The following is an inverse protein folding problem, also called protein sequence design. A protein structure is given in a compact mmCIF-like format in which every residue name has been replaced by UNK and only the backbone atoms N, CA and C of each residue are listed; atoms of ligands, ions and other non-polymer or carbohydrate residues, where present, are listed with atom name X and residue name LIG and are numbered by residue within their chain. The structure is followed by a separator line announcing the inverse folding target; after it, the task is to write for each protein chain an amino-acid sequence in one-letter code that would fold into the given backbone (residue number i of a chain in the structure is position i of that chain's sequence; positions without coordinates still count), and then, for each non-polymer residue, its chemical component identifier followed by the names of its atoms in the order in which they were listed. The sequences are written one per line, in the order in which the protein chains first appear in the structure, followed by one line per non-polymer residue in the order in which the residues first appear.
data_IF_229981878173
#
_entry.id   IF_229981878173
#
_cell.length_a   1.000
_cell.length_b   1.000
_cell.length_c   1.000
_cell.angle_alpha   90.00
_cell.angle_beta   90.00
_cell.angle_gamma   90.00
#
_symmetry.space_group_name_H-M   'P 1'
#
loop_
_entity.id
_entity.type
_entity.pdbx_description
1 polymer ?
#
# COMPACT_ATOMS: atom_id res chain seq x y z
N UNK A 1 -22.70 19.39 31.49
CA UNK A 1 -21.56 19.91 30.64
C UNK A 1 -21.17 18.18 30.02
N UNK A 2 -21.28 18.44 28.90
CA UNK A 2 -21.05 17.40 27.75
C UNK A 2 -19.41 17.18 27.64
N UNK A 3 -19.12 15.68 28.55
CA UNK A 3 -18.13 15.17 28.75
C UNK A 3 -17.44 14.84 27.35
N UNK A 4 -16.12 15.94 27.17
CA UNK A 4 -15.37 15.59 26.02
C UNK A 4 -14.87 14.45 25.21
N UNK A 5 -14.83 14.24 24.03
CA UNK A 5 -15.01 13.20 23.70
C UNK A 5 -13.46 12.69 23.84
N UNK A 6 -12.64 11.30 24.30
CA UNK A 6 -11.95 11.06 24.23
C UNK A 6 -10.81 9.90 23.32
N UNK A 7 -10.25 10.59 22.83
CA UNK A 7 -9.29 10.31 21.08
C UNK A 7 -7.98 8.97 22.05
N UNK A 8 -7.92 8.04 21.90
CA UNK A 8 -6.28 7.68 21.71
C UNK A 8 -5.24 7.62 20.19
N UNK A 9 -4.61 8.09 19.89
CA UNK A 9 -3.71 8.16 18.79
C UNK A 9 -2.36 7.33 18.87
N UNK A 10 -2.64 6.90 17.85
CA UNK A 10 -0.81 6.18 17.52
C UNK A 10 -0.11 7.37 16.96
N UNK A 11 0.72 7.55 18.15
CA UNK A 11 1.91 8.74 18.08
C UNK A 11 2.66 8.81 17.22
N UNK A 12 2.73 7.75 16.28
CA UNK A 12 3.41 7.75 15.07
C UNK A 12 2.52 8.09 13.60
N UNK A 13 1.10 8.61 14.02
CA UNK A 13 0.85 9.42 12.96
C UNK A 13 1.12 10.77 12.67
N UNK A 14 1.60 10.73 11.45
CA UNK A 14 2.31 12.61 11.19
C UNK A 14 1.26 13.85 11.21
N UNK A 15 1.56 14.77 11.52
CA UNK A 15 0.38 15.74 11.03
C UNK A 15 -0.71 16.10 11.22
N UNK A 16 -0.90 15.04 13.03
CA UNK A 16 -2.60 14.63 13.86
C UNK A 16 -2.24 15.34 14.86
N UNK A 17 -0.92 15.70 15.26
CA UNK A 17 -0.73 16.84 16.83
C UNK A 17 -1.60 17.84 16.45
N UNK A 18 -2.02 19.00 17.49
CA UNK A 18 -2.69 19.52 17.45
C UNK A 18 -3.61 19.91 16.92
N UNK A 19 -4.38 18.70 16.27
CA UNK A 19 -5.83 18.90 15.23
C UNK A 19 -6.80 18.88 16.09
N UNK A 20 -6.87 17.97 17.19
CA UNK A 20 -7.74 17.09 18.15
C UNK A 20 -8.50 17.90 19.22
N UNK A 21 -6.79 18.37 19.58
CA UNK A 21 -6.83 19.12 20.61
C UNK A 21 -7.98 20.13 21.19
N UNK A 22 -8.35 20.99 20.45
CA UNK A 22 -9.58 21.73 20.42
C UNK A 22 -11.13 21.03 20.49
N UNK A 23 -11.08 19.90 20.18
CA UNK A 23 -12.27 19.69 20.70
C UNK A 23 -12.48 18.08 21.49
N UNK A 24 -11.54 17.97 21.58
CA UNK A 24 -10.94 16.25 22.47
C UNK A 24 -10.57 16.50 23.47
N UNK A 25 -10.53 15.22 24.13
CA UNK A 25 -9.30 14.93 25.02
C UNK A 25 -8.66 13.86 24.56
N UNK A 26 -7.12 14.49 24.22
CA UNK A 26 -6.38 13.20 22.98
C UNK A 26 -5.20 12.66 24.22
N UNK A 27 -4.86 11.71 23.91
CA UNK A 27 -4.08 10.57 24.07
C UNK A 27 -3.01 10.17 23.58
N UNK A 28 -1.30 9.89 22.99
CA UNK A 28 -0.94 9.99 22.39
C UNK A 28 -0.02 9.14 22.94
N UNK A 29 -0.03 8.30 22.12
CA UNK A 29 0.81 6.40 22.79
C UNK A 29 1.18 5.69 21.46
N UNK A 30 2.45 4.69 21.95
CA UNK A 30 3.33 3.90 20.42
C UNK A 30 2.09 2.82 20.31
N UNK A 31 1.76 2.78 19.17
CA UNK A 31 0.90 1.91 18.67
C UNK A 31 0.78 0.95 19.24
N UNK A 32 1.65 -0.39 19.35
CA UNK A 32 1.71 -1.66 20.35
C UNK A 32 1.39 -1.75 21.77
N UNK A 33 1.77 -0.01 22.08
CA UNK A 33 1.39 -0.21 23.51
C UNK A 33 0.16 0.25 24.08
N UNK A 34 -1.23 0.69 22.86
CA UNK A 34 -2.12 0.67 23.33
C UNK A 34 -2.95 -0.36 24.09
N UNK A 35 -3.42 -0.46 25.40
CA UNK A 35 -3.68 -1.57 25.87
C UNK A 35 -5.44 -1.44 25.84
N UNK A 36 -6.08 -2.41 26.83
CA UNK A 36 -7.46 -2.78 27.42
C UNK A 36 -7.75 -1.18 28.16
N UNK A 37 -6.88 -1.36 28.99
CA UNK A 37 -6.83 -0.59 29.98
C UNK A 37 -6.88 1.29 29.36
N UNK A 38 -6.31 1.45 28.57
CA UNK A 38 -6.29 2.76 27.78
C UNK A 38 -7.27 2.84 27.04
N UNK A 39 -8.01 1.78 26.19
CA UNK A 39 -9.59 1.59 25.68
C UNK A 39 -10.82 1.39 26.65
N UNK A 40 -10.71 1.27 27.74
CA UNK A 40 -11.97 1.71 28.95
C UNK A 40 -12.03 3.13 29.35
N UNK A 41 -10.90 3.97 28.57
CA UNK A 41 -11.20 5.40 29.08
C UNK A 41 -11.32 6.21 27.88
N UNK A 42 -11.45 4.98 26.44
CA UNK A 42 -11.25 5.98 25.22
C UNK A 42 -13.28 5.97 24.27
N UNK A 43 -13.29 6.67 23.58
CA UNK A 43 -15.01 6.86 22.77
C UNK A 43 -14.11 6.71 21.80
N UNK A 44 -12.99 6.65 20.99
CA UNK A 44 -12.43 6.50 19.68
C UNK A 44 -10.88 6.29 19.76
N UNK A 45 -10.43 5.60 18.75
CA UNK A 45 -9.35 5.26 18.61
C UNK A 45 -8.83 5.73 16.96
N UNK A 46 -7.55 6.08 16.79
CA UNK A 46 -6.88 6.75 15.68
C UNK A 46 -5.86 5.79 15.74
N UNK A 47 -5.44 4.71 14.67
CA UNK A 47 -4.75 3.73 15.19
C UNK A 47 -3.92 3.77 13.17
N UNK A 48 -2.85 2.78 13.54
CA UNK A 48 -1.93 2.20 11.84
C UNK A 48 -2.30 0.87 12.49
N UNK A 49 -1.68 -0.18 11.57
CA UNK A 49 -1.81 -1.12 11.10
C UNK A 49 -0.42 -1.94 12.73
N UNK A 50 -0.09 -1.50 13.65
CA UNK A 50 0.69 -1.93 14.92
C UNK A 50 -0.06 -2.49 16.05
N UNK A 51 -1.70 -1.71 16.12
CA UNK A 51 -2.69 -1.89 16.87
C UNK A 51 -3.40 -2.75 16.78
N UNK A 52 -3.66 -3.96 17.43
CA UNK A 52 -4.77 -4.93 17.26
C UNK A 52 -6.01 -4.66 17.62
N UNK A 53 -6.52 -4.71 16.45
CA UNK A 53 -7.88 -4.12 17.43
C UNK A 53 -8.91 -5.26 17.21
N UNK A 54 -8.95 -6.24 18.31
CA UNK A 54 -10.36 -6.94 18.37
C UNK A 54 -10.75 -7.37 20.30
N UNK A 55 -11.38 -8.43 20.23
CA UNK A 55 -11.69 -8.69 21.82
C UNK A 55 -10.83 -8.37 22.63
N UNK A 56 -9.57 -8.47 22.49
CA UNK A 56 -8.99 -8.77 23.76
C UNK A 56 -8.46 -7.08 24.10
N UNK A 57 -8.91 -6.11 22.87
CA UNK A 57 -8.51 -4.25 23.18
C UNK A 57 -10.12 -3.93 23.69
N UNK A 58 -11.00 -4.76 22.94
CA UNK A 58 -12.04 -3.78 22.99
C UNK A 58 -13.42 -3.72 23.72
N UNK A 59 -13.29 -5.51 24.64
CA UNK A 59 -14.54 -6.31 25.18
C UNK A 59 -14.38 -5.00 26.08
N UNK A 60 -15.87 -4.81 26.32
CA UNK A 60 -16.49 -4.01 27.63
C UNK A 60 -15.70 -2.64 27.53
N UNK A 61 -15.15 -2.33 26.44
CA UNK A 61 -14.91 -0.65 26.36
C UNK A 61 -15.99 0.14 25.59
N UNK A 62 -16.04 1.51 25.83
CA UNK A 62 -16.37 2.28 25.51
C UNK A 62 -16.24 2.57 24.28
N UNK A 63 -15.58 2.42 23.49
CA UNK A 63 -15.26 2.43 22.20
C UNK A 63 -16.19 2.82 20.91
N UNK A 64 -16.03 3.46 20.61
CA UNK A 64 -17.61 3.59 19.26
C UNK A 64 -16.94 3.60 17.97
N UNK A 65 -15.72 4.02 18.02
CA UNK A 65 -15.43 4.42 16.87
C UNK A 65 -13.90 4.00 16.33
N UNK A 66 -13.11 3.61 15.26
CA UNK A 66 -12.10 3.03 15.05
C UNK A 66 -11.56 3.55 13.65
N UNK A 67 -10.59 4.84 13.57
CA UNK A 67 -10.12 4.85 11.91
C UNK A 67 -8.60 4.56 12.18
N UNK A 68 -8.24 4.07 11.06
CA UNK A 68 -7.00 3.73 10.52
C UNK A 68 -6.49 4.49 9.35
N UNK A 69 -5.35 5.20 9.68
CA UNK A 69 -4.16 6.54 8.96
C UNK A 69 -3.69 5.29 7.95
N UNK A 70 -3.79 4.06 7.71
CA UNK A 70 -3.48 3.14 6.94
C UNK A 70 -4.73 2.52 5.76
N UNK A 71 -4.10 1.63 4.59
CA UNK A 71 -5.46 1.07 3.77
C UNK A 71 -5.80 0.05 4.43
N UNK A 72 -4.96 -0.79 4.67
CA UNK A 72 -5.49 -2.52 5.46
C UNK A 72 -5.90 -2.40 6.68
N UNK A 73 -6.93 -3.24 6.80
CA UNK A 73 -7.70 -3.28 8.11
C UNK A 73 -7.31 -4.65 8.72
N UNK A 74 -6.33 -5.52 7.89
CA UNK A 74 -6.43 -6.74 8.54
C UNK A 74 -5.58 -7.05 10.05
N UNK A 75 -5.21 -6.06 10.69
CA UNK A 75 -5.27 -5.97 12.08
C UNK A 75 -6.41 -5.59 13.02
N UNK A 76 -7.67 -4.92 12.28
CA UNK A 76 -8.91 -5.01 12.69
C UNK A 76 -9.89 -6.27 12.53
N UNK A 77 -10.49 -6.94 13.82
CA UNK A 77 -11.66 -7.87 13.67
C UNK A 77 -13.13 -7.16 13.40
N UNK A 78 -13.33 -6.64 12.11
CA UNK A 78 -14.30 -6.07 11.87
C UNK A 78 -15.32 -7.20 12.07
N UNK A 79 -15.63 -8.28 11.54
CA UNK A 79 -16.71 -8.62 12.20
C UNK A 79 -17.23 -8.70 13.69
N UNK A 80 -16.19 -8.85 15.15
CA UNK A 80 -16.12 -8.06 16.25
C UNK A 80 -16.60 -7.15 16.08
N UNK A 81 -16.22 -6.00 15.29
CA UNK A 81 -16.45 -4.48 15.95
C UNK A 81 -17.83 -4.49 15.28
N UNK A 82 -18.21 -5.35 14.27
CA UNK A 82 -19.86 -5.19 13.27
C UNK A 82 -20.72 -5.88 14.85
N UNK A 83 -20.28 -6.97 15.06
CA UNK A 83 -21.10 -7.41 16.38
C UNK A 83 -21.32 -6.49 17.38
N UNK A 84 -20.08 -5.70 18.02
CA UNK A 84 -20.31 -5.33 19.03
C UNK A 84 -20.84 -3.37 18.84
N UNK A 85 -21.24 -3.17 17.47
CA UNK A 85 -21.48 -1.92 16.96
C UNK A 85 -20.20 -0.76 16.75
N UNK A 86 -19.09 -1.15 17.03
CA UNK A 86 -18.07 -0.44 16.85
C UNK A 86 -17.61 0.13 15.22
N UNK A 87 -17.42 0.95 14.28
CA UNK A 87 -17.81 1.33 13.41
C UNK A 87 -16.34 1.93 13.28
N UNK A 88 -15.76 0.72 12.12
CA UNK A 88 -14.35 1.36 12.09
C UNK A 88 -14.38 1.43 10.50
N UNK A 89 -13.18 2.14 10.08
CA UNK A 89 -12.91 3.36 8.79
C UNK A 89 -11.28 3.23 8.76
N UNK A 90 -11.18 2.82 7.47
CA UNK A 90 -9.82 2.82 6.83
C UNK A 90 -9.42 4.09 5.95
N UNK A 91 -8.06 4.56 5.44
CA UNK A 91 -7.31 5.88 4.49
C UNK A 91 -7.48 5.16 3.05
N UNK A 92 -8.52 4.08 2.80
CA UNK A 92 -8.46 3.76 1.44
C UNK A 92 -8.31 4.80 0.25
N UNK A 93 -6.98 4.09 -0.31
CA UNK A 93 -6.14 4.67 -1.67
C UNK A 93 -5.44 6.26 -1.09
N UNK A 94 -5.16 6.56 0.41
CA UNK A 94 -4.47 7.28 0.69
C UNK A 94 -2.92 7.43 0.08
N UNK A 95 -2.22 6.31 0.19
CA UNK A 95 -1.29 6.09 -1.00
C UNK A 95 -0.85 5.42 -2.13
N UNK A 96 -2.08 5.41 -2.92
CA UNK A 96 -2.17 4.75 -3.97
C UNK A 96 -1.05 5.49 -5.73
N UNK A 97 -0.75 6.61 -5.19
CA UNK A 97 0.05 7.46 -5.64
C UNK A 97 1.58 7.09 -5.72
N UNK A 98 1.91 7.11 -3.88
CA UNK A 98 3.65 6.22 -4.33
C UNK A 98 2.87 4.47 -4.63
N UNK A 99 2.52 3.39 -4.28
CA UNK A 99 2.66 2.28 -4.96
C UNK A 99 2.91 2.67 -6.37
N UNK A 100 2.02 3.21 -7.02
CA UNK A 100 2.35 3.92 -8.62
C UNK A 100 3.47 3.91 -8.79
N UNK A 101 4.09 4.99 -7.89
CA UNK A 101 5.33 5.42 -8.39
C UNK A 101 6.48 3.95 -8.11
N UNK A 102 6.51 3.50 -7.09
CA UNK A 102 7.32 2.25 -6.65
C UNK A 102 7.25 1.34 -7.71
N UNK A 103 5.86 0.85 -8.45
CA UNK A 103 5.48 -0.38 -9.51
C UNK A 103 6.66 0.52 -10.52
N UNK A 104 6.52 1.69 -11.23
CA UNK A 104 7.11 2.23 -12.22
C UNK A 104 8.65 2.63 -12.33
N UNK A 105 9.11 3.41 -10.86
CA UNK A 105 10.34 3.26 -10.85
C UNK A 105 10.89 1.56 -10.61
N UNK A 106 10.54 0.57 -10.28
CA UNK A 106 10.98 -0.53 -10.09
C UNK A 106 11.17 -0.84 -11.36
N UNK A 107 9.67 -1.45 -12.03
CA UNK A 107 10.13 -1.74 -13.49
C UNK A 107 10.82 -1.16 -14.41
N UNK A 108 10.73 0.10 -14.63
CA UNK A 108 12.24 0.64 -15.63
C UNK A 108 13.46 1.09 -15.19
N UNK A 109 13.59 0.90 -13.78
CA UNK A 109 15.02 0.22 -12.92
C UNK A 109 15.77 -0.85 -13.78
N UNK A 110 14.78 -1.69 -13.39
CA UNK A 110 15.40 -3.54 -13.61
C UNK A 110 15.21 -3.50 -15.19
N UNK A 111 14.34 -2.96 -15.84
CA UNK A 111 14.54 -2.97 -17.28
C UNK A 111 15.34 -2.14 -17.73
N UNK A 112 15.78 -1.24 -17.16
CA UNK A 112 17.12 -0.46 -17.86
C UNK A 112 19.08 -1.56 -17.16
N UNK A 113 18.74 -1.78 -16.22
CA UNK A 113 19.73 -2.90 -15.50
C UNK A 113 20.12 -3.90 -16.56
N UNK A 114 18.95 -4.58 -16.67
CA UNK A 114 19.19 -5.87 -17.11
C UNK A 114 18.88 -5.77 -18.87
N UNK A 115 18.56 -4.69 -19.35
CA UNK A 115 18.38 -3.85 -20.97
C UNK A 115 17.31 -5.09 -21.51
N UNK A 116 16.42 -5.05 -20.75
CA UNK A 116 14.53 -5.37 -21.20
C UNK A 116 14.13 -4.19 -22.15
N UNK A 117 13.30 -4.59 -22.79
CA UNK A 117 12.40 -4.32 -23.83
C UNK A 117 11.51 -3.97 -23.09
N UNK A 118 10.60 -2.81 -22.77
CA UNK A 118 9.27 -2.83 -22.08
C UNK A 118 8.30 -1.94 -23.28
N UNK A 119 8.84 -1.52 -24.51
CA UNK A 119 7.83 -0.50 -25.24
C UNK A 119 7.03 -1.61 -25.64
N UNK A 120 5.68 -1.41 -25.93
CA UNK A 120 4.61 -2.07 -26.62
C UNK A 120 4.47 -3.71 -25.87
N UNK A 121 5.02 -3.89 -24.63
CA UNK A 121 4.26 -4.96 -23.85
C UNK A 121 3.41 -4.57 -23.33
N UNK A 122 2.78 -5.83 -22.78
CA UNK A 122 1.52 -6.25 -22.04
C UNK A 122 1.79 -6.13 -20.54
N UNK A 123 1.27 -5.37 -20.10
CA UNK A 123 0.94 -5.36 -18.48
C UNK A 123 0.04 -5.80 -18.32
N UNK A 124 0.11 -6.39 -17.10
CA UNK A 124 -1.60 -7.70 -16.60
C UNK A 124 -1.36 -7.08 -15.10
N UNK A 125 -2.59 -6.34 -14.87
CA UNK A 125 -3.17 -5.70 -13.74
C UNK A 125 -3.57 -6.35 -12.90
N UNK A 126 -3.40 -7.25 -11.80
CA UNK A 126 -4.41 -7.85 -11.02
C UNK A 126 -5.39 -7.42 -9.81
N UNK A 127 -6.22 -7.11 -10.06
CA UNK A 127 -6.74 -5.81 -9.05
C UNK A 127 -6.27 -4.48 -9.23
N UNK A 128 -7.87 -3.91 -9.54
CA UNK A 128 -7.78 -3.08 -10.48
C UNK A 128 -8.89 -1.71 -9.45
N UNK A 129 -8.32 -1.63 -8.08
CA UNK A 129 -8.66 -0.72 -7.28
C UNK A 129 -8.15 0.53 -7.14
N UNK A 130 -7.74 1.12 -6.14
CA UNK A 130 -7.41 2.83 -6.00
C UNK A 130 -5.88 2.76 -6.57
N UNK A 131 -4.82 1.21 -6.33
CA UNK A 131 -3.81 1.34 -6.91
C UNK A 131 -3.28 1.17 -8.67
N UNK A 132 -4.58 -0.11 -8.69
CA UNK A 132 -4.42 -0.83 -9.76
C UNK A 132 -5.01 0.22 -10.89
N UNK A 133 -6.06 1.25 -10.63
CA UNK A 133 -6.37 2.20 -11.73
C UNK A 133 -5.46 3.38 -11.90
N UNK A 134 -4.32 3.26 -11.00
CA UNK A 134 -3.50 4.25 -11.27
C UNK A 134 -2.31 3.95 -12.34
N UNK A 135 -2.04 2.63 -11.68
CA UNK A 135 -1.03 1.75 -12.37
C UNK A 135 -1.54 1.58 -14.26
N UNK A 136 -2.90 1.58 -14.07
CA UNK A 136 -3.65 1.66 -15.83
C UNK A 136 -3.25 2.66 -16.48
N UNK A 137 -3.87 3.70 -15.64
CA UNK A 137 -3.83 4.55 -16.59
C UNK A 137 -1.72 5.68 -16.52
N UNK A 138 -1.20 5.42 -16.00
CA UNK A 138 -0.04 5.39 -16.23
C UNK A 138 0.90 4.68 -17.40
N UNK A 139 0.09 3.42 -16.99
CA UNK A 139 0.40 1.87 -18.26
C UNK A 139 0.19 2.62 -19.75
N UNK A 140 -1.16 3.23 -19.86
CA UNK A 140 -1.54 3.90 -20.75
C UNK A 140 -1.09 4.47 -21.68
N UNK A 141 -0.56 6.00 -20.60
CA UNK A 141 0.36 6.65 -21.09
C UNK A 141 1.61 6.67 -21.58
N UNK A 142 2.00 5.98 -21.00
CA UNK A 142 3.71 5.10 -21.45
C UNK A 142 3.32 4.02 -22.30
N UNK A 143 2.44 3.86 -23.32
CA UNK A 143 2.42 2.72 -24.22
C UNK A 143 2.22 1.47 -23.89
N UNK A 144 1.82 0.85 -22.82
CA UNK A 144 1.83 -0.62 -22.47
C UNK A 144 0.17 -0.92 -23.36
N UNK A 145 0.08 -1.75 -23.40
CA UNK A 145 -0.79 -2.46 -23.64
C UNK A 145 -1.33 -3.43 -22.20
N UNK A 146 -2.00 -3.01 -22.05
CA UNK A 146 -3.14 -3.47 -20.53
C UNK A 146 -3.88 -4.27 -20.28
N UNK A 147 -3.69 -5.08 -19.58
CA UNK A 147 -4.65 -6.77 -19.47
C UNK A 147 -5.35 -6.45 -17.85
N UNK A 148 -6.27 -6.30 -17.55
CA UNK A 148 -6.86 -6.12 -16.23
C UNK A 148 -7.95 -7.15 -15.89
N UNK A 149 -7.80 -7.61 -14.30
CA UNK A 149 -8.45 -8.79 -14.05
C UNK A 149 -9.19 -8.52 -12.72
N UNK A 150 -9.97 -8.05 -12.59
CA UNK A 150 -10.90 -7.85 -10.84
C UNK A 150 -11.85 -8.32 -10.96
N UNK A 151 -12.45 -9.56 -10.74
CA UNK A 151 -13.73 -10.36 -10.29
C UNK A 151 -14.72 -9.35 -9.48
N UNK A 152 -14.57 -8.90 -8.54
CA UNK A 152 -16.13 -8.04 -7.95
C UNK A 152 -16.13 -6.90 -8.96
N UNK A 153 -15.49 -6.24 -9.60
CA UNK A 153 -15.67 -5.32 -10.43
C UNK A 153 -16.26 -5.98 -11.98
N UNK A 154 -15.46 -6.56 -12.36
CA UNK A 154 -16.27 -8.14 -13.48
C UNK A 154 -17.84 -7.97 -13.14
N UNK A 155 -17.99 -7.96 -11.82
CA UNK A 155 -19.09 -8.62 -11.75
C UNK A 155 -20.27 -7.53 -11.60
N UNK A 156 -19.50 -6.26 -11.04
CA UNK A 156 -20.29 -5.15 -11.06
C UNK A 156 -20.48 -4.30 -12.22
N UNK A 157 -19.41 -4.41 -13.22
CA UNK A 157 -19.20 -3.24 -13.94
C UNK A 157 -19.38 -3.94 -15.40
N UNK A 158 -18.96 -5.63 -15.25
CA UNK A 158 -18.93 -6.17 -17.02
C UNK A 158 -18.02 -6.43 -17.06
N UNK A 159 -17.67 -7.13 -17.69
CA UNK A 159 -16.73 -8.16 -18.83
C UNK A 159 -16.02 -6.86 -19.67
N UNK A 160 -16.38 -5.74 -20.09
CA UNK A 160 -16.20 -4.81 -20.89
C UNK A 160 -14.27 -3.80 -20.08
N UNK A 161 -14.02 -4.15 -21.09
CA UNK A 161 -12.26 -3.82 -20.31
C UNK A 161 -11.47 -4.99 -19.36
N UNK A 162 -12.16 -5.61 -18.98
CA UNK A 162 -11.26 -6.86 -17.87
C UNK A 162 -11.13 -8.00 -18.82
N UNK A 163 -10.44 -9.08 -18.40
CA UNK A 163 -10.25 -10.40 -19.02
C UNK A 163 -9.90 -11.14 -17.76
N UNK A 164 -9.93 -12.70 -17.84
CA UNK A 164 -9.69 -13.56 -16.92
C UNK A 164 -8.45 -14.08 -16.36
N UNK A 165 -8.03 -14.47 -14.99
CA UNK A 165 -7.08 -13.73 -14.67
C UNK A 165 -6.05 -15.48 -15.48
N UNK A 166 -6.39 -15.93 -16.34
CA UNK A 166 -5.80 -17.07 -16.78
C UNK A 166 -5.38 -16.37 -18.29
N UNK A 167 -6.26 -15.63 -19.12
CA UNK A 167 -6.11 -14.51 -20.45
C UNK A 167 -5.04 -13.98 -19.73
N UNK A 168 -4.57 -13.39 -18.62
CA UNK A 168 -3.46 -12.20 -18.23
C UNK A 168 -2.20 -13.13 -18.02
N UNK A 169 -2.33 -13.88 -17.40
CA UNK A 169 -1.50 -14.91 -16.96
C UNK A 169 -0.54 -15.37 -18.52
N UNK A 170 -1.80 -15.96 -19.13
CA UNK A 170 -0.88 -16.66 -20.38
C UNK A 170 -0.39 -15.42 -21.57
N UNK A 171 -0.81 -14.29 -21.21
CA UNK A 171 -0.38 -13.33 -22.48
C UNK A 171 0.28 -11.47 -21.72
N UNK A 172 0.46 -11.64 -20.83
CA UNK A 172 1.34 -10.84 -20.03
C UNK A 172 2.45 -10.77 -20.13
N UNK A 173 3.66 -9.58 -20.37
CA UNK A 173 4.97 -9.98 -19.98
C UNK A 173 5.30 -9.48 -18.89
N UNK A 174 4.25 -8.15 -18.01
CA UNK A 174 4.55 -8.16 -16.93
C UNK A 174 3.39 -7.99 -16.40
N UNK A 175 3.19 -8.67 -14.88
CA UNK A 175 2.30 -9.00 -13.68
C UNK A 175 2.49 -8.49 -12.74
N UNK A 176 1.53 -7.51 -12.31
CA UNK A 176 1.48 -6.73 -10.87
C UNK A 176 0.52 -6.94 -10.18
N UNK A 177 0.79 -7.28 -8.93
CA UNK A 177 -0.73 -7.22 -7.71
C UNK A 177 -0.86 -6.54 -6.96
N UNK A 178 -2.50 -5.84 -7.29
CA UNK A 178 -2.98 -4.71 -6.17
C UNK A 178 -3.96 -5.02 -5.62
N UNK A 179 -4.56 -6.48 -5.26
CA UNK A 179 -5.12 -7.20 -4.55
C UNK A 179 -5.23 -6.80 -2.76
N UNK A 180 -6.72 -7.15 -2.17
CA UNK A 180 -6.22 -7.05 -0.74
C UNK A 180 -5.98 -8.94 -0.11
N UNK A 181 -5.95 -8.34 0.78
CA UNK A 181 -5.33 -9.77 1.75
C UNK A 181 -6.52 -10.36 1.69
N UNK A 182 -7.52 -11.70 1.85
CA UNK A 182 -8.87 -11.91 2.62
C UNK A 182 -8.75 -13.51 1.61
N UNK A 183 -9.47 -13.91 2.21
CA UNK A 183 -9.66 -15.98 1.70
C UNK A 183 -9.48 -16.35 0.31
N UNK A 184 -10.19 -14.93 -0.96
CA UNK A 184 -9.76 -15.59 -2.00
C UNK A 184 -8.91 -15.32 -3.06
N UNK A 185 -7.59 -13.98 -2.16
CA UNK A 185 -6.76 -14.01 -2.27
C UNK A 185 -5.16 -14.49 -1.45
N UNK A 186 -5.97 -14.93 -0.07
CA UNK A 186 -4.19 -15.40 0.39
C UNK A 186 -4.21 -16.69 -1.00
N UNK A 187 -2.66 -16.83 -0.78
CA UNK A 187 -2.09 -17.74 -1.65
C UNK A 187 -2.50 -17.77 -2.96
N UNK A 188 -3.02 -16.90 -3.98
CA UNK A 188 -3.52 -16.94 -5.37
C UNK A 188 -2.79 -16.94 -5.97
N UNK A 189 -1.49 -16.79 -5.92
CA UNK A 189 -0.21 -16.45 -6.75
C UNK A 189 0.55 -17.58 -6.30
N UNK A 190 -0.04 -18.89 -6.64
CA UNK A 190 0.88 -20.74 -6.68
C UNK A 190 1.36 -21.26 -7.58
N UNK A 191 1.43 -22.54 -7.32
CA UNK A 191 2.37 -22.88 -8.86
C UNK A 191 1.67 -22.88 -9.60
N UNK A 192 0.36 -23.03 -9.99
CA UNK A 192 -0.75 -22.91 -10.79
C UNK A 192 -0.60 -21.48 -11.66
N UNK A 193 -0.56 -20.43 -10.83
CA UNK A 193 -0.47 -19.23 -10.93
C UNK A 193 0.65 -18.94 -12.15
N UNK A 194 1.84 -19.58 -11.44
CA UNK A 194 3.38 -19.25 -12.22
C UNK A 194 3.14 -20.21 -13.29
N UNK A 195 2.98 -21.33 -13.42
CA UNK A 195 2.85 -22.74 -14.50
C UNK A 195 2.10 -21.62 -15.57
N UNK A 196 1.17 -20.22 -15.47
CA UNK A 196 0.26 -20.09 -16.45
C UNK A 196 1.17 -18.97 -17.26
N UNK A 197 2.38 -18.24 -16.59
CA UNK A 197 2.80 -17.26 -16.66
C UNK A 197 4.05 -17.80 -17.38
N UNK A 198 4.27 -16.34 -18.77
CA UNK A 198 4.91 -16.74 -19.64
C UNK A 198 6.25 -17.09 -19.18
N UNK A 199 7.34 -17.58 -19.92
CA UNK A 199 9.03 -17.70 -19.54
C UNK A 199 9.78 -15.90 -19.91
N UNK A 200 10.12 -15.76 -18.60
CA UNK A 200 10.75 -14.04 -19.01
C UNK A 200 9.63 -13.17 -18.21
N UNK A 201 8.27 -13.21 -18.00
CA UNK A 201 8.01 -12.68 -17.55
C UNK A 201 8.03 -11.86 -16.44
N UNK A 202 8.03 -10.55 -16.21
CA UNK A 202 8.41 -9.52 -14.91
C UNK A 202 7.60 -9.87 -14.42
N UNK A 203 7.38 -10.38 -12.59
CA UNK A 203 6.74 -10.11 -12.01
C UNK A 203 7.00 -9.52 -10.57
N UNK A 204 5.88 -8.51 -10.19
CA UNK A 204 5.77 -7.44 -8.85
C UNK A 204 4.62 -7.55 -8.14
N UNK A 205 5.23 -7.99 -6.78
CA UNK A 205 4.20 -8.08 -5.69
C UNK A 205 4.31 -6.46 -4.98
N UNK A 206 3.21 -5.26 -4.73
CA UNK A 206 3.59 -4.44 -3.53
C UNK A 206 2.29 -4.24 -3.07
N UNK A 207 1.52 -5.41 -3.14
CA UNK A 207 0.06 -5.85 -2.62
C UNK A 207 0.58 -6.17 -0.65
N UNK A 208 0.23 -7.30 -0.48
CA UNK A 208 0.47 -8.11 0.47
C UNK A 208 1.44 -9.64 0.51
N UNK A 209 2.42 -9.87 1.35
CA UNK A 209 3.00 -10.63 1.46
C UNK A 209 1.95 -12.12 1.12
N UNK A 210 1.13 -12.39 2.32
CA UNK A 210 0.46 -13.42 2.09
C UNK A 210 -0.53 -14.34 0.87
N UNK A 211 -0.35 -12.86 -0.17
CA UNK A 211 -1.00 -13.24 -1.61
C UNK A 211 -0.28 -14.28 -2.35
N UNK A 212 0.94 -14.13 -2.20
CA UNK A 212 1.71 -15.25 -2.53
C UNK A 212 2.35 -15.95 -1.98
N UNK A 213 2.15 -17.48 -2.51
CA UNK A 213 2.96 -18.08 -1.57
C UNK A 213 4.53 -18.22 -2.50
N UNK A 214 5.47 -18.25 -1.66
CA UNK A 214 7.08 -17.98 -1.77
C UNK A 214 7.46 -19.26 -1.85
N UNK A 215 7.30 -20.17 -1.83
CA UNK A 215 7.87 -21.77 -1.75
C UNK A 215 7.47 -21.97 -3.61
N UNK A 216 6.16 -21.44 -3.79
CA UNK A 216 6.09 -21.08 -5.00
C UNK A 216 6.64 -20.75 -6.16
N UNK A 217 6.79 -19.16 -5.82
CA UNK A 217 7.83 -18.30 -6.11
C UNK A 217 8.64 -18.66 -6.43
N UNK A 218 9.74 -19.23 -5.56
CA UNK A 218 10.88 -19.78 -5.43
C UNK A 218 11.06 -20.75 -6.66
N UNK A 219 9.97 -21.42 -6.57
CA UNK A 219 10.27 -22.39 -7.69
C UNK A 219 9.91 -21.93 -8.84
N UNK A 220 9.37 -21.00 -9.20
CA UNK A 220 9.12 -20.20 -10.57
C UNK A 220 10.01 -19.09 -11.14
N UNK A 221 11.15 -18.41 -10.17
CA UNK A 221 11.85 -17.57 -10.38
C UNK A 221 12.73 -17.94 -11.79
N UNK A 222 13.62 -19.60 -11.84
CA UNK A 222 14.07 -19.64 -12.86
C UNK A 222 13.58 -19.54 -14.04
N UNK A 223 12.31 -19.60 -13.90
CA UNK A 223 10.90 -19.48 -15.19
C UNK A 223 10.81 -17.72 -15.98
N UNK A 224 11.28 -17.13 -14.77
CA UNK A 224 10.75 -15.88 -14.41
C UNK A 224 11.10 -15.26 -15.48
N UNK A 225 10.96 -13.67 -15.71
CA UNK A 225 11.68 -12.45 -15.84
C UNK A 225 12.25 -11.93 -13.90
N UNK A 226 12.44 -10.80 -14.34
CA UNK A 226 12.76 -9.99 -12.84
C UNK A 226 11.65 -9.94 -12.38
N UNK A 227 11.53 -10.51 -10.45
CA UNK A 227 10.87 -10.41 -9.61
C UNK A 227 11.11 -9.24 -8.60
N UNK A 228 10.09 -8.85 -8.61
CA UNK A 228 10.35 -7.47 -8.06
C UNK A 228 9.19 -7.36 -6.64
N UNK A 229 9.52 -7.58 -5.07
CA UNK A 229 8.64 -7.61 -3.85
C UNK A 229 8.87 -6.62 -3.25
N UNK A 230 8.15 -6.22 -2.89
CA UNK A 230 8.13 -5.09 -1.31
C UNK A 230 7.17 -5.43 -0.29
N UNK A 231 6.25 -6.61 -0.40
CA UNK A 231 5.47 -7.17 0.75
C UNK A 231 5.80 -8.63 0.77
N UNK A 232 6.18 -9.37 2.55
CA UNK A 232 6.68 -9.89 2.54
C UNK A 232 5.73 -11.27 3.49
N UNK A 233 6.20 -12.90 3.23
CA UNK A 233 5.53 -13.67 4.48
C UNK A 233 6.06 -13.07 5.34
N UNK A 234 5.44 -13.39 6.61
CA UNK A 234 5.96 -13.39 7.88
C UNK A 234 6.52 -11.75 8.30
N UNK A 235 6.42 -10.98 7.94
CA UNK A 235 7.12 -9.52 8.43
C UNK A 235 7.01 -9.24 10.04
N UNK A 236 7.75 -8.94 10.22
CA UNK A 236 9.24 -8.63 10.00
C UNK A 236 10.49 -9.76 9.38
N UNK A 237 10.19 -11.01 10.03
CA UNK A 237 10.89 -12.12 9.93
C UNK A 237 10.57 -12.96 8.73
N UNK A 238 11.26 -12.67 7.53
CA UNK A 238 11.49 -12.54 5.89
C UNK A 238 12.12 -13.37 6.00
N UNK A 239 11.71 -14.34 4.66
CA UNK A 239 12.44 -15.09 4.16
C UNK A 239 13.73 -15.16 3.41
N UNK A 240 14.85 -14.99 3.83
CA UNK A 240 16.09 -14.87 3.26
C UNK A 240 16.77 -15.18 2.04
N UNK A 241 16.17 -16.64 2.01
CA UNK A 241 16.50 -17.25 0.45
C UNK A 241 15.77 -16.58 -0.17
N UNK A 242 14.74 -16.09 -0.39
CA UNK A 242 13.52 -15.32 -1.56
C UNK A 242 14.19 -13.85 -1.78
N UNK A 243 14.97 -12.90 -0.26
CA UNK A 243 15.66 -11.90 -0.95
C UNK A 243 16.50 -12.13 -1.58
N UNK A 244 17.65 -12.86 -1.40
CA UNK A 244 18.64 -13.32 -2.33
C UNK A 244 18.25 -13.65 -3.84
N UNK A 245 17.27 -14.03 -4.17
CA UNK A 245 16.60 -14.61 -5.16
C UNK A 245 15.85 -13.37 -6.29
N UNK A 246 15.44 -12.62 -5.71
CA UNK A 246 14.61 -11.52 -6.15
C UNK A 246 15.49 -10.35 -7.07
N UNK A 247 15.22 -9.89 -7.81
CA UNK A 247 16.18 -8.48 -8.65
C UNK A 247 15.98 -7.34 -7.68
N UNK A 248 14.85 -6.76 -7.44
CA UNK A 248 14.26 -5.82 -6.11
C UNK A 248 13.89 -5.81 -5.13
N UNK A 249 14.16 -5.88 -3.67
CA UNK A 249 13.47 -6.21 -2.46
C UNK A 249 13.61 -4.92 -1.82
N UNK A 250 12.41 -4.07 -1.39
CA UNK A 250 12.04 -3.65 -0.30
C UNK A 250 11.50 -4.28 1.19
N UNK A 251 11.31 -3.29 1.92
CA UNK A 251 10.90 -3.82 3.15
C UNK A 251 9.43 -3.07 3.73
N UNK A 252 8.39 -3.26 2.73
CA UNK A 252 7.30 -2.73 2.85
C UNK A 252 7.03 -1.41 3.14
N UNK A 253 7.57 -0.59 2.05
CA UNK A 253 7.47 0.71 1.68
C UNK A 253 7.00 1.43 0.49
N UNK A 254 6.56 0.74 -0.50
CA UNK A 254 6.02 1.10 -1.67
C UNK A 254 4.87 2.02 -1.62
N UNK A 255 4.11 2.42 -0.59
CA UNK A 255 3.33 3.15 -0.38
C UNK A 255 3.80 4.33 0.83
N UNK A 256 5.22 4.77 0.84
CA UNK A 256 5.76 5.49 1.91
C UNK A 256 6.00 6.49 1.48
N UNK A 257 4.97 7.71 0.80
CA UNK A 257 5.44 8.81 0.65
C UNK A 257 4.70 9.74 1.05
N UNK A 258 5.20 11.34 1.06
CA UNK A 258 4.74 12.17 2.01
C UNK A 258 2.92 12.67 1.68
N UNK A 259 2.86 12.39 0.70
CA UNK A 259 1.28 12.37 0.26
C UNK A 259 0.23 11.66 0.90
N UNK A 260 0.69 10.52 0.63
CA UNK A 260 0.24 9.59 1.72
C UNK A 260 -0.25 9.24 2.88
N UNK A 261 0.92 10.02 3.20
CA UNK A 261 0.89 10.29 4.90
C UNK A 261 0.32 11.17 4.98
N UNK A 262 0.19 12.36 4.57
CA UNK A 262 -0.72 13.30 4.65
C UNK A 262 -2.14 12.75 4.44
N UNK A 263 -2.77 12.32 3.11
CA UNK A 263 -3.69 11.77 3.26
C UNK A 263 -4.28 10.50 3.78
N UNK A 264 -3.78 9.72 4.57
CA UNK A 264 -3.72 8.93 5.63
C UNK A 264 -4.46 9.52 6.73
N UNK A 265 -3.95 10.51 7.32
CA UNK A 265 -4.25 11.30 8.47
C UNK A 265 -4.98 11.80 7.88
N UNK A 266 -5.63 12.70 6.63
CA UNK A 266 -6.80 13.31 6.48
C UNK A 266 -8.05 12.99 6.33
N UNK A 267 -8.05 11.44 6.10
CA UNK A 267 -8.96 10.72 5.78
C UNK A 267 -9.22 10.02 7.31
N UNK A 268 -8.36 9.84 8.22
CA UNK A 268 -8.76 9.01 9.66
C UNK A 268 -9.88 10.46 10.18
N UNK A 269 -8.77 11.56 10.23
CA UNK A 269 -9.60 13.00 10.84
C UNK A 269 -10.62 13.32 10.58
N UNK A 270 -10.95 13.62 9.43
CA UNK A 270 -12.98 13.31 8.50
C UNK A 270 -13.29 12.15 9.10
N UNK A 271 -13.00 11.21 8.44
CA UNK A 271 -14.33 10.11 9.26
C UNK A 271 -14.44 10.17 10.61
N UNK A 272 -13.98 10.30 11.88
CA UNK A 272 -13.90 10.83 13.38
C UNK A 272 -14.60 11.46 12.96
N UNK A 273 -14.14 12.63 12.57
CA UNK A 273 -15.26 14.26 12.45
C UNK A 273 -16.73 14.07 12.09
N UNK A 274 -16.79 13.58 11.10
CA UNK A 274 -18.26 13.20 10.38
C UNK A 274 -18.92 12.22 11.59
N UNK A 275 -18.28 11.43 12.24
CA UNK A 275 -19.06 10.39 13.48
C UNK A 275 -19.24 10.62 14.75
N UNK A 276 -18.74 12.16 15.18
CA UNK A 276 -18.49 12.52 15.86
C UNK A 276 -19.31 14.39 15.99
N UNK A 277 -19.89 14.53 14.97
CA UNK A 277 -20.05 16.07 14.55
C UNK A 277 -19.02 17.15 15.00
N UNK A 278 -17.89 17.03 14.82
CA UNK A 278 -17.37 17.91 14.76
C UNK A 278 -16.97 18.13 13.48
N UNK A 279 -18.25 20.09 13.00
CA UNK A 279 -17.91 20.65 11.82
C UNK A 279 -16.66 20.78 11.33
N UNK A 280 -15.68 21.65 12.01
CA UNK A 280 -14.75 22.34 11.60
C UNK A 280 -13.74 21.46 11.02
N UNK A 281 -13.85 20.26 11.28
CA UNK A 281 -13.15 19.41 10.94
C UNK A 281 -13.02 18.30 9.43
N UNK A 282 -14.62 18.57 8.90
CA UNK A 282 -15.32 17.72 8.04
C UNK A 282 -14.15 18.14 6.16
N UNK A 283 -13.44 19.10 6.90
CA UNK A 283 -12.58 19.60 5.57
C UNK A 283 -11.15 19.73 5.72
N UNK A 284 -11.13 19.20 6.93
CA UNK A 284 -9.41 19.36 7.70
C UNK A 284 -8.55 18.66 6.36
N UNK A 285 -7.66 19.39 6.23
CA UNK A 285 -6.23 19.01 5.62
C UNK A 285 -5.19 19.26 6.21
N UNK A 286 -4.37 18.27 6.51
CA UNK A 286 -2.86 18.44 7.16
C UNK A 286 -1.99 19.94 6.73
N UNK A 287 -1.55 21.01 7.53
CA UNK A 287 -0.91 22.09 7.25
C UNK A 287 0.53 21.67 7.73
N UNK A 288 1.56 22.40 6.18
CA UNK A 288 2.72 21.61 6.41
C UNK A 288 3.60 22.62 6.35
N UNK A 289 5.01 22.22 6.85
CA UNK A 289 6.02 23.38 7.11
C UNK A 289 6.87 23.63 5.27
N UNK A 290 6.59 22.50 4.69
CA UNK A 290 7.13 22.97 3.40
C UNK A 290 6.29 23.50 2.28
N UNK A 291 6.57 24.75 2.25
CA UNK A 291 5.98 25.19 1.26
C UNK A 291 5.97 25.64 -0.22
N UNK A 292 6.96 24.42 -0.82
CA UNK A 292 6.44 23.68 -1.68
C UNK A 292 5.90 22.52 -2.16
N UNK A 293 4.84 22.09 -1.98
CA UNK A 293 4.32 21.28 -2.47
C UNK A 293 3.61 20.98 -3.53
N UNK A 294 4.12 21.69 -4.65
CA UNK A 294 3.76 21.72 -5.88
C UNK A 294 4.21 20.15 -6.40
N UNK A 295 3.19 19.42 -6.52
CA UNK A 295 3.11 18.47 -7.26
C UNK A 295 4.29 17.82 -8.24
N UNK A 296 4.96 17.16 -7.87
CA UNK A 296 5.83 16.85 -9.35
C UNK A 296 5.12 16.22 -10.60
N UNK A 297 5.05 16.79 -11.71
CA UNK A 297 4.91 16.45 -13.22
C UNK A 297 5.73 16.03 -14.08
N UNK A 298 5.61 14.53 -14.29
CA UNK A 298 6.37 14.46 -15.38
C UNK A 298 5.33 14.32 -16.69
N UNK A 299 5.83 15.04 -17.51
CA UNK A 299 5.53 14.57 -19.08
C UNK A 299 6.73 13.52 -19.67
N UNK A 300 5.65 12.72 -19.78
CA UNK A 300 6.97 11.48 -20.18
C UNK A 300 6.56 10.61 -21.54
N UNK A 301 5.18 11.48 -22.16
CA UNK A 301 4.61 11.08 -23.76
C UNK A 301 5.96 11.28 -24.30
N UNK A 302 5.93 10.03 -25.63
CA UNK A 302 7.07 10.60 -26.66
C UNK A 302 8.44 10.38 -26.65
N UNK A 303 8.73 10.27 -24.88
CA UNK A 303 10.15 9.73 -24.53
C UNK A 303 10.65 8.68 -24.63
N UNK A 304 11.92 8.40 -24.82
CA UNK A 304 12.85 6.69 -25.11
C UNK A 304 12.60 6.06 -24.01
N UNK A 305 12.76 4.59 -23.53
CA UNK A 305 12.57 3.89 -22.88
C UNK A 305 13.77 4.36 -21.65
N UNK A 306 14.88 5.15 -22.00
CA UNK A 306 15.84 5.01 -21.30
C UNK A 306 15.97 6.48 -20.52
N UNK A 307 15.21 7.24 -21.50
CA UNK A 307 14.63 9.15 -20.68
C UNK A 307 13.85 8.48 -19.49
N UNK A 308 12.62 7.90 -19.71
CA UNK A 308 11.36 7.67 -18.97
C UNK A 308 12.36 7.00 -17.72
N UNK A 309 13.20 5.78 -17.63
CA UNK A 309 13.91 5.30 -16.52
C UNK A 309 14.70 6.28 -15.60
N UNK A 310 15.52 7.33 -16.50
CA UNK A 310 16.72 8.16 -15.84
C UNK A 310 15.26 8.97 -14.79
N UNK A 311 14.66 9.65 -16.19
CA UNK A 311 13.72 10.73 -15.09
C UNK A 311 13.21 10.08 -13.76
N UNK A 312 12.37 8.72 -13.92
CA UNK A 312 12.17 8.00 -12.87
C UNK A 312 12.67 7.62 -11.61
N UNK A 313 14.18 7.09 -11.73
CA UNK A 313 15.30 6.86 -11.20
C UNK A 313 15.95 8.28 -10.31
N UNK A 314 15.78 9.00 -11.16
CA UNK A 314 15.80 10.58 -10.16
C UNK A 314 15.16 10.90 -9.30
N UNK A 315 13.90 10.55 -9.54
CA UNK A 315 12.73 10.99 -8.69
C UNK A 315 12.25 10.09 -7.35
N UNK A 316 12.84 8.51 -7.97
CA UNK A 316 13.09 7.24 -7.17
C UNK A 316 14.04 6.50 -7.11
N UNK A 317 14.91 6.47 -6.59
CA UNK A 317 16.41 5.84 -6.59
C UNK A 317 15.65 4.28 -6.08
N UNK A 318 14.94 3.63 -6.18
CA UNK A 318 14.97 2.04 -5.94
C UNK A 318 16.04 1.45 -5.51
N UNK A 319 17.05 1.39 -6.04
CA UNK A 319 18.09 0.30 -6.02
C UNK A 319 18.85 0.95 -4.58
N UNK A 320 18.40 2.53 -4.07
CA UNK A 320 19.24 2.38 -3.48
C UNK A 320 18.16 1.64 -1.78
N UNK A 321 16.80 1.86 -1.92
CA UNK A 321 16.11 0.94 -0.65
C UNK A 321 16.48 -0.66 -0.85
N UNK A 322 16.83 -1.14 -2.34
CA UNK A 322 16.50 -2.53 -2.16
C UNK A 322 18.10 -2.94 -1.61
N UNK A 323 19.11 -1.72 -2.14
CA UNK A 323 20.61 -2.38 -1.05
C UNK A 323 20.66 -1.20 0.03
N UNK A 324 20.24 -1.20 0.60
CA UNK A 324 20.29 -0.91 2.20
C UNK A 324 19.48 -1.68 3.02
N UNK A 325 18.18 -2.42 2.63
CA UNK A 325 17.33 -3.22 3.19
C UNK A 325 18.43 -5.01 2.91
N UNK A 326 19.12 -4.53 1.76
CA UNK A 326 19.73 -6.08 1.71
C UNK A 326 21.19 -5.83 2.95
N UNK A 327 21.92 -4.90 3.16
CA UNK A 327 22.58 -4.56 4.08
C UNK A 327 22.24 -5.14 4.99
N UNK A 328 20.83 -4.98 5.77
CA UNK A 328 20.83 -5.08 7.11
C UNK A 328 18.99 -5.45 7.43
N UNK A 329 18.78 -6.90 6.70
CA UNK A 329 17.04 -7.19 6.62
C UNK A 329 16.39 -7.13 7.96
N UNK A 330 17.84 -7.90 8.69
CA UNK A 330 16.92 -8.01 10.47
C UNK A 330 16.37 -6.68 10.95
N UNK A 331 17.26 -5.50 9.69
CA UNK A 331 16.45 -4.29 10.84
C UNK A 331 15.29 -3.45 9.97
N UNK A 332 14.32 -4.45 9.01
CA UNK A 332 12.92 -4.53 8.62
C UNK A 332 12.14 -3.57 8.99
N UNK A 333 11.67 -3.60 10.24
CA UNK A 333 11.08 -2.61 10.88
C UNK A 333 11.49 -1.47 11.26
N UNK A 334 13.12 -1.53 11.64
CA UNK A 334 13.34 0.29 11.32
C UNK A 334 13.27 1.16 10.58
N UNK A 335 13.73 0.04 9.59
CA UNK A 335 13.75 0.50 7.94
C UNK A 335 12.33 1.28 7.59
N UNK A 336 11.96 0.38 8.32
CA UNK A 336 10.15 1.17 7.50
C UNK A 336 9.64 2.19 8.62
N UNK A 337 9.83 2.48 9.80
CA UNK A 337 9.51 3.24 11.04
C UNK A 337 10.42 4.71 10.81
N UNK A 338 11.62 4.72 10.47
CA UNK A 338 12.58 5.55 9.91
C UNK A 338 12.40 6.20 8.63
N UNK A 339 11.70 5.50 7.59
CA UNK A 339 11.61 5.90 5.98
C UNK A 339 11.69 7.79 5.75
N UNK A 340 12.19 7.62 5.37
CA UNK A 340 12.40 9.17 4.89
C UNK A 340 11.28 9.08 3.54
N UNK A 341 10.19 9.82 3.81
CA UNK A 341 9.12 10.12 3.15
C UNK A 341 9.08 10.56 1.56
N UNK A 342 9.43 9.52 0.74
CA UNK A 342 9.42 10.62 -0.73
C UNK A 342 8.34 11.55 -0.91
N UNK A 343 8.43 12.18 -2.66
CA UNK A 343 7.70 13.14 -2.70
C UNK A 343 6.54 12.13 -3.94
N UNK A 344 5.19 12.13 -4.61
CA UNK A 344 4.83 11.64 -5.30
C UNK A 344 5.14 12.55 -6.30
N UNK A 345 5.03 11.73 -7.59
CA UNK A 345 4.88 12.05 -8.97
C UNK A 345 3.83 11.80 -9.53
N UNK A 346 3.41 12.67 -10.72
CA UNK A 346 2.28 12.45 -11.56
C UNK A 346 2.78 12.32 -12.86
N UNK A 347 2.39 11.30 -13.53
CA UNK A 347 2.99 10.87 -15.16
C UNK A 347 1.22 10.98 -16.00
N UNK A 348 1.61 12.04 -16.64
CA UNK A 348 0.69 12.18 -17.72
C UNK A 348 0.99 12.25 -19.53
#
# INVERSE_FOLDING_TARGET
MDSKIRIIIDQAIPFIEGVLEPYADVIYKEGRAISREDAMNADALIIRTRTKCGASLLEGTPVKFIATATIGMDHIDLPYCNEKGIVARNSAGCNAGGVMNYVFSALYGVAARKAIRLEGGKLGIVGVGNVGRRVDSVAGSLGFKVLKNDPPRMAEEGMEGFCTLDYLLTNADIVTLHVPLNETTRGMANDEFFAMMKPGTIFINASRGEVVDEAALKRAIPKLGPVIIDTWNNEPNIDLELLNMVDIATPHIAGYSYQGKQNGTMMAVRALARFFGIEPLYDFFPKTEIIDLESIRLDLKGKSQGEVASVLQYNYPIFTDDFIFRMAPETFESLRSNYQYRREFYIF
#
